data_IF_193229463387
#
_entry.id   IF_193229463387
#
_cell.length_a   1.000
_cell.length_b   1.000
_cell.length_c   1.000
_cell.angle_alpha   90.00
_cell.angle_beta   90.00
_cell.angle_gamma   90.00
#
_symmetry.space_group_name_H-M   'P 1'
#
loop_
_entity.id
_entity.type
_entity.pdbx_description
1 polymer ?
#
# COMPACT_ATOMS: atom_id res chain seq x y z
N UNK A 1 4.63 -2.23 -27.86
CA UNK A 1 3.40 -2.44 -27.38
C UNK A 1 3.22 -1.02 -26.35
N UNK A 2 1.80 -0.75 -26.69
CA UNK A 2 1.50 0.24 -25.39
C UNK A 2 0.72 -0.59 -24.51
N UNK A 3 0.80 0.41 -23.65
CA UNK A 3 -0.07 0.14 -22.61
C UNK A 3 -1.08 -0.44 -22.51
N UNK A 4 -2.23 0.19 -23.44
CA UNK A 4 -3.48 -0.34 -23.73
C UNK A 4 -3.97 -1.36 -24.45
N UNK A 5 -2.98 -1.89 -25.38
CA UNK A 5 -2.28 -3.18 -26.43
C UNK A 5 -2.30 -4.38 -25.03
N UNK A 6 -1.10 -4.05 -24.08
CA UNK A 6 -1.31 -5.03 -22.64
C UNK A 6 -2.65 -5.19 -22.49
N UNK A 7 -3.00 -4.40 -21.69
CA UNK A 7 -4.10 -4.80 -21.37
C UNK A 7 -5.55 -5.45 -22.07
N UNK A 8 -5.42 -4.79 -23.04
CA UNK A 8 -6.53 -5.46 -24.16
C UNK A 8 -6.18 -6.83 -24.28
N UNK A 9 -4.82 -7.38 -24.00
CA UNK A 9 -4.26 -8.95 -24.38
C UNK A 9 -4.70 -9.41 -23.41
N UNK A 10 -4.10 -9.32 -22.10
CA UNK A 10 -4.35 -9.84 -21.08
C UNK A 10 -5.29 -10.08 -20.11
N UNK A 11 -5.30 -10.95 -19.37
CA UNK A 11 -6.44 -11.47 -19.25
C UNK A 11 -7.14 -11.58 -17.14
N UNK A 12 -5.62 -11.64 -16.57
CA UNK A 12 -5.16 -12.28 -15.49
C UNK A 12 -4.05 -10.93 -14.59
N UNK A 13 -4.83 -9.78 -15.03
CA UNK A 13 -3.82 -8.60 -14.26
C UNK A 13 -3.85 -8.58 -13.09
N UNK A 14 -2.35 -8.61 -12.30
CA UNK A 14 -1.51 -7.85 -11.26
C UNK A 14 -1.47 -6.84 -11.04
N UNK A 15 -2.06 -5.88 -10.30
CA UNK A 15 -1.64 -4.67 -10.06
C UNK A 15 -0.61 -5.02 -8.70
N UNK A 16 0.70 -4.12 -8.48
CA UNK A 16 1.15 -4.34 -7.57
C UNK A 16 2.06 -2.69 -6.98
N UNK A 17 1.49 -2.25 -5.51
CA UNK A 17 1.51 -0.59 -5.26
C UNK A 17 2.00 -0.22 -4.30
N UNK A 18 2.64 0.60 -4.35
CA UNK A 18 3.24 1.46 -2.99
C UNK A 18 3.01 3.35 -2.87
N UNK A 19 3.50 3.86 -1.71
CA UNK A 19 3.11 5.30 -1.70
C UNK A 19 2.48 5.98 -3.31
N UNK A 20 3.40 6.10 -4.13
CA UNK A 20 3.53 6.61 -4.94
C UNK A 20 2.41 6.70 -5.82
N UNK A 21 0.95 5.65 -5.19
CA UNK A 21 0.10 5.58 -5.72
C UNK A 21 -0.86 6.76 -5.55
N UNK A 22 -0.77 6.78 -4.26
CA UNK A 22 -1.39 7.55 -3.17
C UNK A 22 -0.94 9.24 -3.10
N UNK A 23 -0.02 9.35 -3.88
CA UNK A 23 0.32 10.70 -4.30
C UNK A 23 -1.15 12.21 -4.63
N UNK A 24 -1.48 11.83 -5.70
CA UNK A 24 -2.78 12.02 -6.02
C UNK A 24 -4.29 12.14 -5.35
N UNK A 25 -3.98 11.77 -4.26
CA UNK A 25 -4.82 11.59 -3.13
C UNK A 25 -4.55 12.52 -2.31
N UNK A 26 -3.06 13.29 -2.18
CA UNK A 26 -2.91 13.88 -1.29
C UNK A 26 -2.11 13.64 -0.06
N UNK A 27 -2.10 11.81 -0.16
CA UNK A 27 -1.19 11.29 0.63
C UNK A 27 0.50 11.39 0.34
N UNK A 28 1.61 12.25 0.85
CA UNK A 28 2.99 12.19 0.80
C UNK A 28 3.06 10.97 0.89
N UNK A 29 4.14 9.97 -0.12
CA UNK A 29 5.00 8.91 0.05
C UNK A 29 6.15 8.91 1.14
N UNK A 30 7.31 8.38 1.06
CA UNK A 30 7.96 8.03 2.16
C UNK A 30 8.99 8.66 1.65
N UNK A 31 9.36 8.55 0.47
CA UNK A 31 11.21 9.02 0.10
C UNK A 31 11.73 9.96 -1.27
N UNK A 32 10.26 10.34 -1.68
CA UNK A 32 10.46 11.22 -2.81
C UNK A 32 11.09 12.46 -2.06
N UNK A 33 11.16 13.60 -2.70
CA UNK A 33 11.81 14.69 -2.23
C UNK A 33 10.92 15.83 -1.35
N UNK A 34 9.58 15.16 -1.31
CA UNK A 34 8.28 16.10 -0.41
C UNK A 34 8.27 14.64 0.50
N UNK A 35 8.37 14.11 0.71
CA UNK A 35 8.34 12.54 0.86
C UNK A 35 8.63 12.52 2.52
N UNK A 36 7.80 11.90 3.61
CA UNK A 36 7.53 11.32 5.07
C UNK A 36 9.25 11.49 5.17
N UNK A 37 10.30 11.08 4.78
CA UNK A 37 11.36 10.82 5.42
C UNK A 37 12.50 12.07 5.17
N UNK A 38 11.96 12.88 3.96
CA UNK A 38 12.62 14.10 3.93
C UNK A 38 12.62 15.60 4.97
N UNK A 39 11.16 14.94 6.09
CA UNK A 39 10.88 16.35 6.53
C UNK A 39 11.92 16.26 7.88
N UNK A 40 11.62 17.16 9.03
CA UNK A 40 12.44 17.60 10.51
C UNK A 40 11.72 16.16 11.39
N UNK A 41 11.97 15.68 12.14
CA UNK A 41 11.35 14.86 13.50
C UNK A 41 12.90 14.77 14.37
N UNK A 42 12.35 14.52 15.68
CA UNK A 42 13.34 14.35 16.55
C UNK A 42 13.51 12.73 16.36
N UNK A 43 12.92 12.31 15.62
CA UNK A 43 13.87 10.54 15.69
C UNK A 43 13.60 10.16 14.14
N UNK A 44 14.22 9.46 12.97
CA UNK A 44 13.91 9.14 12.03
C UNK A 44 12.39 8.23 12.01
N UNK A 45 11.32 8.20 11.13
CA UNK A 45 10.46 7.33 10.65
C UNK A 45 10.48 6.40 10.73
N UNK A 46 11.60 5.45 10.68
CA UNK A 46 12.05 4.07 10.50
C UNK A 46 11.75 4.01 12.15
N UNK A 47 12.79 4.91 13.34
CA UNK A 47 13.00 4.51 14.15
C UNK A 47 11.69 4.51 14.63
N UNK A 48 10.79 5.42 14.87
CA UNK A 48 9.32 5.78 15.14
C UNK A 48 8.25 4.58 14.59
N UNK A 49 8.37 4.50 13.86
CA UNK A 49 7.64 3.49 13.16
C UNK A 49 8.06 1.90 13.35
N UNK A 50 8.63 2.01 13.99
CA UNK A 50 9.16 -0.16 14.39
C UNK A 50 8.40 -0.10 15.41
N UNK A 51 8.97 -1.59 15.78
CA UNK A 51 7.84 -2.33 17.33
C UNK A 51 8.49 -2.13 18.82
N UNK A 52 10.23 -2.30 18.70
CA UNK A 52 10.83 -1.81 19.74
C UNK A 52 10.38 -0.42 20.29
N UNK A 53 10.50 0.55 19.15
CA UNK A 53 10.13 2.68 19.91
C UNK A 53 8.64 2.55 20.07
N UNK A 54 7.69 1.89 19.20
CA UNK A 54 6.29 1.41 20.10
C UNK A 54 6.40 1.19 21.65
N UNK A 55 6.86 -0.46 21.82
CA UNK A 55 6.64 -0.80 22.96
C UNK A 55 7.53 0.12 24.40
N UNK A 56 8.40 0.74 23.80
CA UNK A 56 9.25 1.92 24.70
C UNK A 56 8.76 3.07 24.86
N UNK A 57 7.93 4.00 23.45
CA UNK A 57 7.71 5.29 23.95
C UNK A 57 6.26 5.33 22.89
N UNK A 58 5.37 5.00 23.49
CA UNK A 58 3.50 4.51 22.93
C UNK A 58 3.30 5.86 22.72
N UNK A 59 3.52 6.77 23.76
CA UNK A 59 2.88 8.28 23.39
C UNK A 59 3.52 9.01 22.17
N UNK A 60 4.79 8.77 21.88
CA UNK A 60 5.39 9.54 21.05
C UNK A 60 4.94 9.00 20.04
N UNK A 61 4.95 7.85 20.03
CA UNK A 61 4.30 7.04 18.62
C UNK A 61 3.42 7.02 17.98
N UNK A 62 2.19 7.72 19.40
CA UNK A 62 0.65 7.56 18.89
C UNK A 62 0.83 9.28 18.18
N UNK A 63 1.18 10.14 18.65
CA UNK A 63 1.73 11.70 18.49
C UNK A 63 2.13 11.85 16.91
N UNK A 64 2.78 11.23 16.92
CA UNK A 64 3.46 10.73 14.99
C UNK A 64 2.73 10.42 14.06
N UNK A 65 2.26 9.26 14.90
CA UNK A 65 1.17 8.19 14.04
C UNK A 65 0.11 9.01 13.41
N UNK A 66 -0.65 9.79 14.85
CA UNK A 66 -2.07 10.44 14.46
C UNK A 66 -2.01 11.69 13.29
N UNK A 67 -0.52 12.22 13.62
CA UNK A 67 -0.17 13.66 12.96
C UNK A 67 -0.23 13.11 11.38
N UNK A 68 0.67 12.09 10.55
CA UNK A 68 1.32 11.63 9.48
C UNK A 68 0.66 10.39 9.24
N UNK A 69 0.23 9.64 9.95
CA UNK A 69 -0.02 8.29 9.14
C UNK A 69 -1.73 8.36 8.84
N UNK A 70 -2.20 8.97 9.17
CA UNK A 70 -3.91 9.12 9.63
C UNK A 70 -4.03 10.27 8.33
N UNK A 71 -4.75 10.07 7.28
CA UNK A 71 -5.19 10.67 5.95
C UNK A 71 -6.43 11.04 5.99
N UNK A 72 -7.26 11.46 7.23
CA UNK A 72 -9.33 11.29 7.01
C UNK A 72 -9.90 12.21 5.85
N UNK A 73 -9.52 12.78 5.13
CA UNK A 73 -9.84 13.84 4.17
C UNK A 73 -9.29 12.79 2.53
N UNK A 74 -8.33 12.15 2.43
CA UNK A 74 -7.87 11.13 1.47
C UNK A 74 -8.92 10.42 1.08
N UNK A 75 -9.30 10.67 -0.58
CA UNK A 75 -10.20 10.17 -1.12
C UNK A 75 -9.55 9.13 -2.34
N UNK A 76 -10.38 8.06 -3.14
CA UNK A 76 -9.48 7.58 -3.85
C UNK A 76 -9.08 8.26 -5.32
N UNK A 77 -7.89 8.20 -6.13
CA UNK A 77 -7.95 9.03 -7.56
C UNK A 77 -8.08 7.94 -8.49
N UNK A 78 -7.91 8.45 -9.69
CA UNK A 78 -8.19 8.18 -10.67
C UNK A 78 -7.24 6.68 -10.86
N UNK A 79 -6.30 6.24 -10.17
CA UNK A 79 -6.15 4.63 -10.41
C UNK A 79 -6.75 3.72 -9.20
N UNK A 80 -6.91 4.09 -8.23
CA UNK A 80 -7.61 3.41 -7.39
C UNK A 80 -9.21 3.10 -8.42
N UNK A 81 -9.80 4.05 -8.97
CA UNK A 81 -11.17 3.83 -9.67
C UNK A 81 -10.97 3.29 -10.96
N UNK A 82 -9.55 3.73 -11.60
CA UNK A 82 -9.32 2.19 -12.85
C UNK A 82 -9.27 0.91 -12.34
N UNK A 83 -8.22 0.86 -11.72
CA UNK A 83 -8.36 -0.77 -11.10
C UNK A 83 -9.44 -1.63 -10.57
N UNK A 84 -10.61 -0.41 -9.70
CA UNK A 84 -11.47 -1.15 -9.68
C UNK A 84 -13.08 -1.45 -10.66
N UNK A 85 -12.45 -0.65 -11.71
CA UNK A 85 -13.43 -0.49 -13.25
C UNK A 85 -12.98 -1.99 -13.50
N UNK A 86 -11.19 -2.29 -14.05
CA UNK A 86 -10.55 -3.32 -14.29
C UNK A 86 -11.10 -4.80 -13.27
N UNK A 87 -10.96 -5.22 -12.56
CA UNK A 87 -11.49 -5.52 -11.14
C UNK A 87 -13.09 -6.09 -11.78
N UNK A 88 -14.12 -5.13 -12.25
CA UNK A 88 -15.37 -5.14 -12.31
C UNK A 88 -15.57 -6.02 -13.95
N UNK A 89 -14.62 -5.60 -14.53
CA UNK A 89 -14.16 -6.77 -15.90
C UNK A 89 -13.78 -7.78 -16.42
N UNK A 90 -13.47 -8.28 -14.98
CA UNK A 90 -12.40 -9.72 -14.67
C UNK A 90 -11.60 -9.45 -15.16
N UNK A 91 -10.74 -8.15 -15.91
CA UNK A 91 -9.49 -8.12 -15.91
C UNK A 91 -8.09 -7.96 -15.01
N UNK A 92 -8.33 -7.42 -14.03
CA UNK A 92 -7.91 -7.20 -12.63
C UNK A 92 -7.97 -8.37 -11.51
N UNK A 93 -7.65 -9.25 -11.50
CA UNK A 93 -7.80 -10.46 -10.36
C UNK A 93 -7.21 -9.88 -8.83
N UNK A 94 -5.90 -9.25 -9.02
CA UNK A 94 -6.03 -8.54 -7.12
C UNK A 94 -5.11 -7.01 -7.45
N UNK A 95 -5.49 -6.87 -6.30
CA UNK A 95 -4.21 -5.61 -5.97
C UNK A 95 -3.12 -5.56 -4.98
N UNK A 96 -2.33 -5.89 -5.34
CA UNK A 96 -1.33 -5.98 -4.38
C UNK A 96 -0.59 -4.65 -3.52
N UNK A 97 -0.80 -4.29 -2.47
CA UNK A 97 -0.42 -2.95 -1.77
C UNK A 97 0.52 -3.21 -0.96
N UNK A 98 1.45 -1.61 -0.63
CA UNK A 98 2.13 -1.62 0.39
C UNK A 98 1.33 -0.56 1.21
N UNK A 99 0.27 -0.11 0.54
CA UNK A 99 -0.08 1.19 1.34
C UNK A 99 -1.37 0.72 2.26
N UNK A 100 -1.62 1.54 3.53
CA UNK A 100 -1.87 0.71 4.39
C UNK A 100 -3.41 2.10 4.89
N UNK A 101 -3.62 2.81 3.70
CA UNK A 101 -4.60 3.94 3.88
C UNK A 101 -6.50 3.05 3.52
N UNK A 102 -6.54 2.31 2.68
CA UNK A 102 -7.77 1.39 2.44
C UNK A 102 -8.10 2.30 1.32
N UNK A 103 -7.27 2.70 0.32
CA UNK A 103 -8.33 3.67 -0.94
C UNK A 103 -8.68 2.70 -1.78
N UNK A 104 -7.83 1.78 -2.20
CA UNK A 104 -8.27 0.66 -3.26
C UNK A 104 -9.47 -0.01 -2.67
N UNK A 105 -9.91 -0.49 -1.55
CA UNK A 105 -11.25 -0.93 -1.18
C UNK A 105 -12.36 0.22 -1.15
N UNK A 106 -11.70 1.56 -0.80
CA UNK A 106 -13.09 2.65 -1.18
C UNK A 106 -13.28 3.05 -2.38
N UNK A 107 -12.15 2.44 -3.45
CA UNK A 107 -12.55 2.97 -4.87
C UNK A 107 -13.42 1.46 -5.35
N UNK A 108 -14.08 0.34 -4.73
CA UNK A 108 -14.17 -0.81 -5.11
C UNK A 108 -13.55 -1.32 -5.30
N UNK A 109 -12.41 -1.98 -4.87
CA UNK A 109 -11.90 -2.61 -5.27
C UNK A 109 -11.75 -3.87 -4.06
N UNK A 110 -12.19 -5.21 -4.50
CA UNK A 110 -12.77 -6.28 -3.53
C UNK A 110 -11.17 -7.50 -3.43
N UNK A 111 -10.11 -7.50 -4.23
CA UNK A 111 -9.36 -8.35 -3.72
C UNK A 111 -8.09 -7.92 -3.61
N UNK A 112 -7.86 -7.30 -2.71
CA UNK A 112 -6.81 -6.42 -1.99
C UNK A 112 -6.26 -7.09 -1.23
N UNK A 113 -5.11 -7.27 -1.28
CA UNK A 113 -3.50 -7.66 0.07
C UNK A 113 -2.79 -6.55 0.45
N UNK A 114 -3.35 -6.32 1.65
CA UNK A 114 -2.56 -4.76 2.11
C UNK A 114 -1.52 -5.60 2.88
N UNK A 115 -0.12 -5.92 2.03
CA UNK A 115 0.94 -6.28 2.67
C UNK A 115 1.42 -5.79 4.34
N UNK A 116 1.24 -4.56 4.25
CA UNK A 116 1.54 -3.95 5.57
C UNK A 116 0.39 -3.65 6.65
N UNK A 117 -0.59 -4.32 6.34
CA UNK A 117 -1.88 -3.64 7.29
C UNK A 117 -2.74 -2.67 6.66
N UNK A 118 -3.34 -2.37 7.75
CA UNK A 118 -4.46 -0.64 7.52
C UNK A 118 -4.75 0.01 8.78
N UNK A 119 -4.46 1.23 8.38
CA UNK A 119 -4.67 2.35 9.42
C UNK A 119 -6.16 2.08 9.55
N UNK A 120 -7.45 1.31 9.32
CA UNK A 120 -8.35 1.35 9.58
C UNK A 120 -8.86 0.43 10.35
N UNK A 121 -8.04 -0.46 10.89
CA UNK A 121 -8.54 -1.51 11.55
C UNK A 121 -7.46 -1.09 13.07
N UNK A 122 -7.86 -1.52 13.95
CA UNK A 122 -7.23 -1.95 15.40
C UNK A 122 -7.70 -2.56 16.09
N UNK A 123 -6.79 -3.58 16.85
CA UNK A 123 -6.96 -4.15 18.48
C UNK A 123 -6.35 -4.25 19.12
N UNK A 124 -7.03 -4.56 20.45
CA UNK A 124 -6.39 -4.56 21.84
C UNK A 124 -5.38 -5.70 22.38
N UNK A 125 -4.31 -4.89 22.19
CA UNK A 125 -3.02 -6.05 22.58
C UNK A 125 -3.25 -6.50 23.67
N UNK A 126 -4.31 -6.67 24.27
CA UNK A 126 -4.51 -7.60 25.45
C UNK A 126 -6.01 -8.23 25.46
N UNK A 127 -6.71 -8.34 24.94
CA UNK A 127 -8.34 -9.18 25.01
C UNK A 127 -8.39 -9.16 23.21
N UNK A 128 -7.17 -8.85 22.30
CA UNK A 128 -7.51 -9.24 21.40
C UNK A 128 -9.26 -8.30 20.61
N UNK A 129 -9.67 -7.50 21.14
CA UNK A 129 -11.09 -7.18 20.74
C UNK A 129 -10.66 -5.20 19.36
N UNK A 130 -11.30 -5.89 18.37
CA UNK A 130 -11.27 -5.29 17.45
C UNK A 130 -11.79 -3.67 17.95
N UNK A 131 -11.19 -2.92 17.28
CA UNK A 131 -11.12 -1.35 17.10
C UNK A 131 -11.53 -0.76 15.65
N UNK A 132 -12.45 0.48 15.41
CA UNK A 132 -12.06 0.96 13.93
C UNK A 132 -10.81 2.29 14.02
N UNK A 133 -10.90 3.01 13.21
CA UNK A 133 -9.68 3.86 13.31
C UNK A 133 -10.01 5.42 14.25
N UNK A 134 -11.48 5.10 14.54
CA UNK A 134 -11.35 6.62 15.67
C UNK A 134 -10.96 6.14 16.82
N UNK A 135 -10.50 5.02 17.55
CA UNK A 135 -10.17 4.30 18.67
C UNK A 135 -9.14 5.03 19.03
N UNK A 136 -7.89 5.24 17.99
CA UNK A 136 -6.63 5.57 18.00
C UNK A 136 -6.97 7.40 17.68
N UNK A 137 -7.85 7.61 16.36
CA UNK A 137 -7.65 8.90 15.96
C UNK A 137 -8.46 9.90 17.14
N UNK A 138 -9.45 9.76 17.70
CA UNK A 138 -10.10 10.61 18.91
C UNK A 138 -9.07 10.47 19.90
N UNK A 139 -8.61 9.59 20.78
CA UNK A 139 -7.62 9.04 21.64
C UNK A 139 -6.66 10.78 21.76
N UNK A 140 -7.01 11.28 23.00
CA UNK A 140 -6.31 12.12 23.61
C UNK A 140 -4.65 11.93 23.79
N UNK A 141 -4.18 11.08 24.12
CA UNK A 141 -2.74 10.12 24.83
C UNK A 141 -3.06 8.58 23.67
N UNK A 142 -2.38 7.80 24.46
CA UNK A 142 -2.02 6.58 24.32
C UNK A 142 -3.82 6.06 24.30
N UNK A 143 -4.47 5.31 23.19
CA UNK A 143 -5.55 5.07 22.88
C UNK A 143 -5.46 3.56 23.80
N UNK A 144 -6.47 3.56 24.40
CA UNK A 144 -6.59 2.43 25.78
C UNK A 144 -8.48 1.54 25.43
N UNK A 145 -8.12 -0.21 25.62
CA UNK A 145 -9.39 -0.52 25.30
C UNK A 145 -9.80 -1.02 27.21
N UNK A 146 -11.39 -1.05 27.15
CA UNK A 146 -12.27 -1.08 28.62
C UNK A 146 -11.45 -1.91 29.43
N UNK A 147 -10.25 -3.03 28.69
CA UNK A 147 -9.79 -3.91 29.55
C UNK A 147 -8.29 -3.58 29.97
N UNK A 148 -8.04 -2.22 29.96
CA UNK A 148 -6.81 -1.49 30.26
C UNK A 148 -5.69 -1.87 29.24
N UNK A 149 -5.79 -2.50 28.32
CA UNK A 149 -4.79 -2.97 27.31
C UNK A 149 -4.39 -1.60 26.21
N UNK A 150 -3.40 -1.36 25.76
CA UNK A 150 -3.18 -0.47 24.34
C UNK A 150 -4.03 -1.22 23.48
N UNK A 151 -4.47 0.04 22.43
CA UNK A 151 -5.32 -0.14 21.28
C UNK A 151 -4.00 -0.16 20.32
N UNK A 152 -3.26 -0.97 19.38
CA UNK A 152 -2.75 -1.10 18.44
C UNK A 152 -3.63 -0.96 17.07
N UNK A 153 -2.81 -0.48 16.20
CA UNK A 153 -3.03 -0.34 14.91
C UNK A 153 -2.52 -1.66 14.04
N UNK A 154 -3.52 -2.34 13.38
CA UNK A 154 -3.13 -3.45 12.28
C UNK A 154 -2.14 -3.06 11.29
N UNK A 155 -1.49 -2.03 11.62
CA UNK A 155 -0.05 -1.76 10.41
C UNK A 155 1.07 -2.51 11.06
N UNK A 156 1.52 -3.52 9.98
CA UNK A 156 2.93 -3.95 10.26
C UNK A 156 4.10 -2.74 10.61
N UNK A 157 4.26 -2.71 11.41
CA UNK A 157 5.70 -2.14 12.26
C UNK A 157 6.90 -2.56 11.74
N UNK A 158 7.98 -1.69 11.69
CA UNK A 158 9.32 -2.22 11.17
C UNK A 158 9.80 -3.30 12.20
N UNK A 159 10.51 -4.66 12.47
CA UNK A 159 10.46 -5.88 13.14
C UNK A 159 9.41 -6.75 13.15
N UNK A 160 8.23 -5.71 12.09
CA UNK A 160 7.01 -7.16 12.58
C UNK A 160 7.03 -7.93 11.44
N UNK A 161 6.96 -9.23 11.29
CA UNK A 161 6.12 -10.03 10.48
C UNK A 161 5.19 -9.37 9.17
N UNK A 162 5.19 -10.51 7.97
CA UNK A 162 3.67 -9.55 7.41
C UNK A 162 2.93 -10.72 7.67
N UNK A 163 1.39 -10.35 7.54
CA UNK A 163 0.51 -11.54 7.77
C UNK A 163 0.93 -12.61 6.50
N UNK A 164 0.81 -13.53 7.30
CA UNK A 164 1.42 -15.05 6.21
C UNK A 164 -0.01 -15.09 5.06
N UNK A 165 -0.86 -15.29 5.62
CA UNK A 165 -2.40 -15.38 4.69
C UNK A 165 -2.07 -14.55 3.75
N UNK A 166 -2.31 -13.25 4.21
CA UNK A 166 -2.12 -11.90 2.79
C UNK A 166 -0.78 -12.05 1.85
N UNK A 167 0.80 -12.89 2.63
CA UNK A 167 1.64 -13.03 2.11
C UNK A 167 1.28 -14.16 0.83
N UNK A 168 0.85 -14.86 1.36
CA UNK A 168 0.27 -16.39 0.33
C UNK A 168 -0.69 -16.08 -0.61
N UNK A 169 -1.76 -15.06 -0.44
CA UNK A 169 -2.46 -14.94 -1.42
C UNK A 169 -2.04 -13.94 -2.17
N UNK A 170 -1.12 -13.12 -2.22
CA UNK A 170 -0.52 -12.21 -3.02
C UNK A 170 0.71 -12.38 -3.68
N UNK A 171 1.60 -13.64 -3.10
CA UNK A 171 2.05 -14.69 -3.84
C UNK A 171 1.22 -15.03 -5.08
N UNK A 172 0.42 -15.96 -4.68
CA UNK A 172 -0.56 -16.83 -5.98
C UNK A 172 -1.16 -16.23 -6.49
N UNK A 173 -1.65 -14.93 -6.17
CA UNK A 173 -2.19 -13.64 -7.27
C UNK A 173 -1.06 -13.27 -8.17
N UNK A 174 0.22 -12.91 -7.69
CA UNK A 174 1.25 -12.58 -8.77
C UNK A 174 1.66 -13.90 -9.78
N UNK A 175 2.00 -15.26 -8.95
CA UNK A 175 2.32 -15.89 -9.89
C UNK A 175 1.33 -16.52 -10.76
N UNK A 176 0.10 -16.40 -10.94
CA UNK A 176 -0.91 -16.97 -11.71
C UNK A 176 -1.25 -15.87 -13.15
N UNK A 177 -0.62 -14.71 -12.73
CA UNK A 177 -1.06 -13.51 -13.52
C UNK A 177 -0.45 -13.76 -14.89
N UNK A 178 -0.87 -13.52 -15.92
CA UNK A 178 -0.34 -13.13 -17.49
C UNK A 178 0.45 -11.73 -17.59
N UNK A 179 -0.02 -10.38 -16.68
CA UNK A 179 0.41 -9.61 -16.82
C UNK A 179 0.66 -8.76 -15.48
N UNK A 180 2.02 -8.15 -14.65
CA UNK A 180 1.90 -7.42 -13.56
C UNK A 180 2.13 -5.89 -13.99
N UNK A 181 1.19 -5.14 -13.72
CA UNK A 181 1.56 -3.66 -13.39
C UNK A 181 1.61 -3.47 -12.04
N UNK A 182 3.59 -2.61 -12.10
CA UNK A 182 4.13 -2.73 -10.94
C UNK A 182 3.82 -0.69 -11.12
N UNK A 183 3.60 -0.70 -10.14
CA UNK A 183 3.39 1.62 -9.74
C UNK A 183 3.63 2.08 -8.06
N UNK A 184 4.15 3.50 -8.29
CA UNK A 184 4.43 3.85 -7.75
C UNK A 184 5.31 3.25 -6.08
N UNK A 185 6.24 2.57 -6.49
CA UNK A 185 7.08 1.47 -5.49
C UNK A 185 8.66 1.96 -5.66
N UNK A 186 8.99 2.56 -4.77
CA UNK A 186 10.81 2.27 -5.24
C UNK A 186 11.56 1.19 -4.80
N UNK A 187 10.68 -0.23 -4.58
CA UNK A 187 11.15 -1.35 -4.37
C UNK A 187 12.13 -1.21 -3.58
N UNK A 188 12.38 -0.66 -2.39
CA UNK A 188 13.57 -0.68 -1.60
C UNK A 188 12.65 -1.48 0.14
N UNK A 189 11.67 -1.54 -0.22
CA UNK A 189 11.12 -2.37 1.83
C UNK A 189 10.65 -3.96 1.17
N UNK A 190 12.07 -4.13 2.23
CA UNK A 190 11.21 -6.34 1.99
C UNK A 190 11.06 -6.65 3.36
N UNK A 191 9.93 -7.57 3.41
CA UNK A 191 10.34 -8.68 2.17
C UNK A 191 9.04 -8.30 1.03
N UNK A 192 8.63 -7.44 0.97
CA UNK A 192 7.28 -6.83 -0.10
C UNK A 192 7.67 -7.40 -1.49
N UNK A 193 8.96 -6.09 -1.44
CA UNK A 193 9.87 -5.58 -2.84
C UNK A 193 10.26 -7.27 -3.32
N UNK A 194 10.36 -8.31 -2.76
CA UNK A 194 10.61 -9.14 -3.16
C UNK A 194 9.88 -9.97 -3.89
N UNK A 195 8.23 -9.56 -3.63
CA UNK A 195 7.57 -11.05 -4.14
C UNK A 195 7.39 -10.38 -5.68
N UNK A 196 7.41 -9.51 -6.41
CA UNK A 196 7.75 -9.26 -8.14
C UNK A 196 8.53 -10.67 -8.36
N UNK A 197 9.59 -11.41 -7.53
CA UNK A 197 10.46 -12.24 -8.17
C UNK A 197 9.15 -13.38 -9.03
N UNK A 198 8.34 -13.94 -7.87
CA UNK A 198 7.41 -14.70 -8.29
C UNK A 198 6.52 -14.57 -9.59
N UNK A 199 6.41 -13.44 -9.82
CA UNK A 199 5.42 -13.13 -11.35
C UNK A 199 6.35 -13.40 -12.73
N UNK A 200 5.54 -14.30 -13.44
CA UNK A 200 6.47 -15.62 -14.53
C UNK A 200 5.59 -15.52 -15.98
N UNK A 201 4.53 -14.10 -16.21
CA UNK A 201 3.79 -13.94 -17.01
C UNK A 201 4.56 -13.32 -17.95
N UNK A 202 3.78 -13.39 -19.55
CA UNK A 202 4.22 -12.57 -20.40
C UNK A 202 4.26 -10.87 -20.05
N UNK A 203 4.09 -10.11 -19.09
CA UNK A 203 3.86 -8.76 -19.72
C UNK A 203 4.42 -7.74 -18.66
N UNK A 204 4.95 -7.27 -17.98
CA UNK A 204 5.82 -6.89 -16.83
C UNK A 204 5.43 -5.01 -16.96
N UNK A 205 5.36 -4.51 -16.66
CA UNK A 205 4.76 -3.13 -16.89
C UNK A 205 5.22 -2.04 -15.65
N UNK A 206 5.86 -1.23 -15.75
CA UNK A 206 6.28 -0.07 -14.44
C UNK A 206 5.61 0.83 -15.09
N UNK A 207 5.09 1.20 -13.73
CA UNK A 207 4.69 2.87 -13.91
C UNK A 207 5.75 3.36 -12.58
N UNK A 208 6.22 4.41 -12.62
CA UNK A 208 6.81 5.32 -11.72
C UNK A 208 7.66 6.65 -11.69
N UNK A 209 7.03 7.61 -10.55
CA UNK A 209 7.77 8.77 -11.06
C UNK A 209 9.36 8.97 -12.09
N UNK A 210 9.62 7.88 -11.08
CA UNK A 210 11.33 8.52 -10.51
C UNK A 210 11.77 6.82 -11.13
N UNK A 211 13.00 6.86 -11.92
CA UNK A 211 13.52 5.27 -11.85
C UNK A 211 13.81 4.74 -10.91
N UNK A 212 13.41 3.29 -11.19
CA UNK A 212 13.79 2.23 -10.34
C UNK A 212 15.02 1.25 -10.54
N UNK A 213 15.33 0.02 -10.07
CA UNK A 213 15.90 -0.78 -10.46
C UNK A 213 15.17 -2.04 -11.19
N UNK A 214 13.72 -1.92 -11.01
CA UNK A 214 13.15 -2.67 -11.76
C UNK A 214 13.07 -2.18 -13.42
N UNK A 215 13.08 -1.25 -13.51
CA UNK A 215 12.76 -0.61 -14.81
C UNK A 215 13.58 -1.89 -16.24
N UNK A 216 15.15 -2.23 -15.93
CA UNK A 216 15.53 -3.06 -16.95
C UNK A 216 14.89 -4.80 -16.99
N UNK A 217 13.50 -4.63 -15.59
CA UNK A 217 13.06 -6.36 -15.87
C UNK A 217 11.46 -5.46 -16.75
N UNK A 218 10.72 -4.69 -16.94
CA UNK A 218 10.23 -4.28 -17.52
C UNK A 218 10.27 -4.17 -19.00
N UNK A 219 9.03 -5.15 -19.50
CA UNK A 219 8.89 -4.79 -21.01
C UNK A 219 8.40 -3.57 -21.45
N UNK A 220 7.40 -2.51 -20.68
CA UNK A 220 7.01 -1.48 -20.61
C UNK A 220 7.63 -0.43 -19.30
N UNK A 221 7.88 0.45 -19.51
CA UNK A 221 8.62 1.18 -18.53
C UNK A 221 7.88 2.90 -18.78
N UNK A 222 6.95 3.43 -17.83
CA UNK A 222 6.36 4.71 -18.06
C UNK A 222 6.75 5.48 -16.88
N UNK A 223 7.42 6.24 -16.88
CA UNK A 223 8.01 7.93 -16.12
C UNK A 223 6.89 8.88 -15.79
N UNK A 224 5.60 8.31 -15.35
CA UNK A 224 4.53 9.37 -15.16
C UNK A 224 4.12 8.86 -14.04
N UNK A 225 2.93 9.80 -13.61
CA UNK A 225 2.15 9.72 -12.05
C UNK A 225 1.34 8.89 -12.41
N UNK A 226 1.12 7.70 -11.58
CA UNK A 226 0.05 6.57 -11.63
C UNK A 226 -1.67 6.66 -11.83
N UNK A 227 -2.35 7.91 -11.32
CA UNK A 227 -3.25 7.72 -11.70
C UNK A 227 -3.62 8.55 -13.37
N UNK A 228 -2.38 9.48 -13.90
CA UNK A 228 -2.46 9.97 -14.66
C UNK A 228 -2.30 9.09 -15.92
N UNK A 229 -1.66 8.03 -15.73
CA UNK A 229 -1.38 6.76 -16.57
C UNK A 229 -2.73 5.54 -16.96
N UNK A 230 -2.68 5.49 -15.79
CA UNK A 230 -4.01 4.58 -15.46
C UNK A 230 -5.41 4.97 -15.83
N UNK A 231 -6.15 6.38 -16.24
CA UNK A 231 -6.81 6.55 -16.39
C UNK A 231 -7.09 6.89 -17.86
N UNK A 232 -5.71 6.76 -18.38
CA UNK A 232 -6.27 6.45 -20.32
C UNK A 232 -6.68 5.25 -20.70
N UNK A 233 -6.39 4.13 -19.48
CA UNK A 233 -7.16 2.98 -20.54
C UNK A 233 -8.76 3.03 -20.20
N UNK A 234 -9.22 2.11 -21.55
CA UNK A 234 -9.95 1.80 -21.83
C UNK A 234 -10.52 0.36 -21.57
N UNK A 235 -11.42 0.38 -20.85
CA UNK A 235 -11.74 -0.79 -20.53
C UNK A 235 -12.73 -1.94 -21.77
N UNK A 236 -12.70 -3.05 -21.98
CA UNK A 236 -13.30 -3.40 -22.78
C UNK A 236 -13.51 -4.51 -22.93
#
# INVERSE_FOLDING_TARGET
MTLQEIVDRSRRIVFFGGAGVSTESGIPDFRSVDGLYHQQYDYPPEQILSRSFFDENPAEFYRFYRSKMLCPNARPNAAHYKLAELEQAGKCTAVVTQNIDGLHQAAGSRTVYELHGSVLRNHCMRCGRAYGVEAVAEAADIPRCACGGIIKPDVVLYEEGLDQQTVEGAVHAIARADCMILAGTSLSVYPAAGFIRYFQGEHFVLINRDPTPADKLADLVLHQKVGQVLSQIQVR
#
